data_IF_426340991612
#
_entry.id   IF_426340991612
#
_cell.length_a   1.000
_cell.length_b   1.000
_cell.length_c   1.000
_cell.angle_alpha   90.00
_cell.angle_beta   90.00
_cell.angle_gamma   90.00
#
_symmetry.space_group_name_H-M   'P 1'
#
loop_
_entity.id
_entity.type
_entity.pdbx_description
1 polymer ?
#
# COMPACT_ATOMS: atom_id res chain seq x y z
N UNK A 1 -14.67 -10.60 18.66
CA UNK A 1 -13.38 -10.70 19.11
C UNK A 1 -12.88 -9.38 19.44
N UNK A 2 -11.53 -9.13 19.92
CA UNK A 2 -10.77 -8.20 20.51
C UNK A 2 -10.03 -7.61 19.46
N UNK A 3 -9.82 -6.98 18.94
CA UNK A 3 -8.96 -6.27 17.40
C UNK A 3 -8.26 -5.09 17.88
N UNK A 4 -7.10 -4.95 17.84
CA UNK A 4 -6.22 -4.04 18.07
C UNK A 4 -6.11 -3.34 16.25
N UNK A 5 -6.73 -1.74 15.31
CA UNK A 5 -6.34 -1.60 14.61
C UNK A 5 -5.18 -0.60 14.46
N UNK A 6 -3.90 -0.80 14.41
CA UNK A 6 -2.52 -0.23 13.87
C UNK A 6 -2.56 0.59 12.92
N UNK A 7 -2.69 2.30 12.89
CA UNK A 7 -2.38 2.99 11.99
C UNK A 7 -1.45 4.22 12.77
N UNK A 8 -1.43 5.57 11.67
CA UNK A 8 -0.51 6.06 11.95
C UNK A 8 1.10 6.16 11.78
N UNK A 9 1.76 5.84 12.26
CA UNK A 9 3.00 5.63 12.25
C UNK A 9 4.30 6.83 11.85
N UNK A 10 5.26 6.73 10.93
CA UNK A 10 6.12 7.82 10.26
C UNK A 10 6.59 7.76 8.77
N UNK A 11 5.10 7.67 8.20
CA UNK A 11 5.31 7.92 7.28
C UNK A 11 4.92 9.29 6.45
N UNK A 12 5.16 9.39 4.88
CA UNK A 12 4.19 10.18 4.57
C UNK A 12 2.65 10.40 4.37
N UNK A 13 2.40 9.31 4.51
CA UNK A 13 0.76 8.11 4.50
C UNK A 13 0.03 8.34 5.75
N UNK A 14 1.16 8.76 6.53
CA UNK A 14 0.16 9.11 8.14
C UNK A 14 -1.15 9.06 8.32
N UNK A 15 -1.26 10.40 7.67
CA UNK A 15 -2.72 10.87 7.72
C UNK A 15 -3.92 9.94 6.73
N UNK A 16 -3.65 9.15 5.89
CA UNK A 16 -4.58 8.33 5.52
C UNK A 16 -4.56 7.27 6.23
N UNK A 17 -3.84 6.83 6.57
CA UNK A 17 -3.15 5.40 7.72
C UNK A 17 -4.35 6.31 8.76
N UNK A 18 -4.25 6.82 9.35
CA UNK A 18 -5.13 7.37 10.77
C UNK A 18 -6.17 7.11 10.41
N UNK A 19 -7.23 7.74 9.19
CA UNK A 19 -8.11 8.22 8.56
C UNK A 19 -8.85 6.57 8.50
N UNK A 20 -8.00 6.12 7.40
CA UNK A 20 -8.06 4.44 7.16
C UNK A 20 -8.86 3.54 8.42
N UNK A 21 -7.67 3.66 9.41
CA UNK A 21 -7.67 3.39 10.99
C UNK A 21 -9.07 3.33 12.08
N UNK A 22 -9.31 4.82 11.82
CA UNK A 22 -10.72 4.92 12.16
C UNK A 22 -12.17 4.61 11.39
N UNK A 23 -11.76 4.87 10.26
CA UNK A 23 -12.93 4.33 9.20
C UNK A 23 -13.50 2.57 9.26
N UNK A 24 -12.25 1.74 9.82
CA UNK A 24 -12.16 -0.02 9.72
C UNK A 24 -12.46 0.13 11.54
N UNK A 25 -11.86 0.47 12.31
CA UNK A 25 -12.15 0.91 13.97
C UNK A 25 -13.94 0.84 13.76
N UNK A 26 -14.59 1.88 12.99
CA UNK A 26 -16.03 1.97 13.01
C UNK A 26 -16.57 0.85 12.56
N UNK A 27 -16.25 0.53 11.33
CA UNK A 27 -16.79 -0.79 10.75
C UNK A 27 -16.88 -2.19 11.26
N UNK A 28 -15.82 -2.18 12.02
CA UNK A 28 -15.28 -3.50 12.89
C UNK A 28 -16.35 -3.47 14.31
N UNK A 29 -16.82 -1.98 15.01
CA UNK A 29 -17.39 -1.88 15.97
C UNK A 29 -19.39 -1.95 15.33
N UNK A 30 -19.54 -1.51 14.28
CA UNK A 30 -20.94 -2.30 14.10
C UNK A 30 -21.30 -3.81 13.35
N UNK A 31 -19.90 -4.39 12.86
CA UNK A 31 -19.90 -6.25 13.40
C UNK A 31 -19.96 -6.42 14.40
N UNK A 32 -19.69 -5.58 15.95
CA UNK A 32 -20.39 -6.49 17.21
C UNK A 32 -18.72 -6.46 17.50
N UNK A 33 -17.82 -6.04 17.22
CA UNK A 33 -16.21 -6.49 17.82
C UNK A 33 -15.90 -5.45 18.60
N UNK A 34 -15.07 -5.63 19.57
CA UNK A 34 -14.27 -5.04 20.62
C UNK A 34 -12.67 -4.15 19.97
N UNK A 35 -13.02 -3.11 19.80
CA UNK A 35 -11.71 -2.23 18.75
C UNK A 35 -10.98 -1.55 20.03
N UNK A 36 -9.86 -1.32 19.69
CA UNK A 36 -8.68 -0.40 20.16
C UNK A 36 -8.19 0.26 18.92
N UNK A 37 -8.24 1.35 18.48
CA UNK A 37 -7.40 2.18 17.81
C UNK A 37 -5.90 2.98 17.86
N UNK A 38 -5.13 2.29 17.63
CA UNK A 38 -3.83 2.46 18.19
C UNK A 38 -2.47 3.24 17.17
N UNK A 39 -2.27 4.15 17.84
CA UNK A 39 -0.95 4.77 16.70
C UNK A 39 0.08 3.66 16.90
N UNK A 40 0.75 3.17 15.82
CA UNK A 40 1.92 2.31 16.05
C UNK A 40 3.15 2.94 16.18
N UNK A 41 4.02 4.25 16.33
CA UNK A 41 4.61 5.23 16.20
C UNK A 41 4.14 5.51 17.90
N UNK A 42 3.14 6.26 18.01
CA UNK A 42 2.68 6.75 19.59
C UNK A 42 2.69 6.25 20.65
N UNK A 43 2.04 5.32 20.50
CA UNK A 43 1.69 4.01 21.54
C UNK A 43 0.59 4.94 22.21
N UNK A 44 0.67 3.89 23.73
CA UNK A 44 0.09 4.30 24.39
C UNK A 44 1.26 4.77 25.72
N UNK A 45 1.21 5.37 26.96
CA UNK A 45 2.32 5.35 28.49
C UNK A 45 1.15 4.71 28.86
N UNK A 46 0.33 5.10 29.27
CA UNK A 46 -0.50 5.17 30.94
C UNK A 46 -2.00 3.90 29.81
N UNK A 47 -1.83 2.49 30.49
CA UNK A 47 -3.01 1.50 30.00
C UNK A 47 -3.82 1.46 30.94
N UNK A 48 -3.68 1.97 32.36
CA UNK A 48 -4.13 1.14 33.58
C UNK A 48 -4.14 0.47 33.89
N UNK A 49 -4.68 -0.49 35.09
CA UNK A 49 -5.02 -1.64 35.90
C UNK A 49 -5.38 -1.99 35.31
N UNK A 50 -6.42 -2.39 33.92
CA UNK A 50 -7.35 -3.15 33.06
C UNK A 50 -7.07 -2.82 31.65
N UNK A 51 -5.75 -3.37 31.20
CA UNK A 51 -6.16 -2.67 29.39
C UNK A 51 -6.78 -3.08 28.57
N UNK A 52 -7.42 -4.16 29.58
CA UNK A 52 -8.44 -4.92 28.36
C UNK A 52 -9.82 -3.84 28.10
N UNK A 53 -9.87 -2.95 29.10
CA UNK A 53 -11.32 -2.12 28.59
C UNK A 53 -10.65 -1.09 27.80
N UNK A 54 -9.37 -0.78 27.24
CA UNK A 54 -9.18 -0.07 26.40
C UNK A 54 -9.88 -0.28 24.79
N UNK A 55 -10.09 -1.67 25.08
CA UNK A 55 -11.38 -2.06 24.15
C UNK A 55 -12.52 -2.11 23.67
N UNK A 56 -13.32 -1.41 22.87
CA UNK A 56 -14.55 -0.42 22.67
C UNK A 56 -15.50 -0.92 21.86
N UNK A 57 -17.20 -1.27 22.30
CA UNK A 57 -17.64 -1.41 21.24
C UNK A 57 -18.07 -0.01 20.96
N UNK A 58 -17.85 1.68 21.43
CA UNK A 58 -18.04 2.57 21.61
C UNK A 58 -17.25 3.31 20.10
N UNK A 59 -17.91 4.24 19.18
CA UNK A 59 -17.09 5.03 18.40
C UNK A 59 -16.47 5.86 19.39
N UNK A 60 -14.61 5.93 19.23
CA UNK A 60 -14.12 7.09 19.49
C UNK A 60 -13.68 7.99 18.74
N UNK A 61 -13.76 9.24 18.30
CA UNK A 61 -12.87 10.39 17.74
C UNK A 61 -12.57 9.85 16.36
N UNK A 62 -13.35 10.54 15.23
CA UNK A 62 -13.45 10.02 13.68
C UNK A 62 -11.92 11.44 13.52
N UNK A 63 -10.86 10.37 12.56
CA UNK A 63 -9.71 11.14 12.28
C UNK A 63 -10.31 11.68 10.86
N UNK A 64 -10.35 13.04 10.30
CA UNK A 64 -10.21 13.34 8.40
C UNK A 64 -9.19 13.37 8.07
N UNK A 65 -8.99 12.86 7.10
CA UNK A 65 -7.99 12.84 6.14
C UNK A 65 -7.37 14.63 6.32
N UNK A 66 -5.90 14.91 6.73
CA UNK A 66 -5.55 15.93 6.14
C UNK A 66 -5.72 16.61 4.52
N UNK A 67 -5.36 17.68 4.43
CA UNK A 67 -5.33 18.57 3.26
C UNK A 67 -4.20 17.99 2.18
N UNK A 68 -3.19 17.83 2.81
CA UNK A 68 -1.65 17.26 2.30
C UNK A 68 -1.27 16.10 3.40
N UNK A 69 0.10 15.88 2.24
CA UNK A 69 0.80 14.40 3.11
C UNK A 69 1.62 15.49 4.11
N UNK A 70 1.64 14.82 5.63
CA UNK A 70 2.90 15.22 6.54
C UNK A 70 4.38 15.59 5.22
N UNK A 71 4.67 17.09 5.70
CA UNK A 71 5.82 17.29 5.53
C UNK A 71 6.86 16.87 6.18
N UNK A 72 7.99 16.50 5.97
CA UNK A 72 9.28 15.66 7.01
C UNK A 72 9.85 16.71 8.21
N UNK A 73 9.27 17.83 7.58
CA UNK A 73 9.18 19.05 8.85
C UNK A 73 8.50 18.42 10.23
N UNK A 74 6.95 18.21 9.75
CA UNK A 74 5.42 17.38 10.74
C UNK A 74 6.11 16.26 11.41
N UNK A 75 6.90 15.28 10.07
CA UNK A 75 7.03 14.13 10.58
C UNK A 75 8.26 14.21 12.09
N UNK A 76 9.22 15.08 11.88
CA UNK A 76 10.34 15.16 12.64
C UNK A 76 9.35 16.11 13.98
N UNK A 77 8.61 16.83 14.05
CA UNK A 77 8.00 17.19 15.31
C UNK A 77 7.27 16.13 16.51
N UNK A 78 6.72 15.53 15.42
CA UNK A 78 6.18 14.16 15.95
C UNK A 78 7.50 13.30 16.81
N UNK A 79 8.47 13.11 16.28
CA UNK A 79 9.41 12.41 17.06
C UNK A 79 10.04 13.33 17.82
N UNK A 80 10.35 14.47 17.79
CA UNK A 80 10.42 15.67 19.25
C UNK A 80 9.37 15.34 20.26
N UNK A 81 8.40 15.24 19.74
CA UNK A 81 7.02 15.30 21.17
C UNK A 81 7.41 13.42 21.86
N UNK A 82 8.12 12.62 21.72
CA UNK A 82 8.32 11.45 21.74
C UNK A 82 9.60 11.42 22.10
N UNK A 83 10.35 12.58 22.49
CA UNK A 83 11.87 12.78 22.52
C UNK A 83 13.00 12.21 22.17
N UNK A 84 12.90 12.50 20.46
CA UNK A 84 13.58 11.84 19.46
C UNK A 84 13.94 9.95 19.42
N UNK A 85 13.28 9.34 19.53
CA UNK A 85 13.83 7.93 19.92
C UNK A 85 13.99 7.84 18.48
N UNK A 86 14.54 6.57 18.46
CA UNK A 86 14.42 6.00 16.93
C UNK A 86 13.77 4.56 16.75
N UNK A 87 13.01 3.83 18.00
CA UNK A 87 12.34 3.10 17.59
C UNK A 87 11.02 3.07 16.95
N UNK A 88 10.62 2.27 16.28
CA UNK A 88 9.84 2.87 15.09
C UNK A 88 8.16 2.32 15.85
N UNK A 89 8.48 1.63 16.77
CA UNK A 89 7.15 1.14 17.54
C UNK A 89 6.73 1.70 19.60
N UNK A 90 5.86 2.04 19.18
CA UNK A 90 5.71 3.17 20.29
C UNK A 90 5.26 1.97 21.79
N UNK A 91 4.87 3.22 22.79
CA UNK A 91 5.06 2.34 24.19
C UNK A 91 3.67 1.24 24.19
N UNK A 92 3.77 0.52 24.87
CA UNK A 92 2.53 -0.56 24.94
C UNK A 92 2.08 -1.22 23.64
N UNK A 93 2.74 -0.57 22.32
CA UNK A 93 1.74 -1.54 21.07
C UNK A 93 1.95 -2.47 21.06
N UNK A 94 2.59 -3.28 21.04
CA UNK A 94 3.02 -5.15 21.50
C UNK A 94 2.45 -5.47 22.66
N UNK A 95 2.40 -5.07 23.49
CA UNK A 95 1.73 -5.85 24.77
C UNK A 95 -0.10 -5.61 24.66
N UNK A 96 -0.56 -4.21 23.97
CA UNK A 96 -1.90 -4.37 23.43
C UNK A 96 -2.40 -4.94 22.17
N UNK A 97 -1.49 -5.69 21.31
CA UNK A 97 -1.46 -6.51 20.57
C UNK A 97 -1.58 -7.85 20.98
N UNK A 98 -0.97 -8.32 22.00
CA UNK A 98 -0.99 -9.42 22.31
C UNK A 98 -2.25 -9.82 23.31
N UNK A 99 -3.07 -8.84 23.72
CA UNK A 99 -4.39 -8.71 24.64
C UNK A 99 -5.69 -9.14 23.27
N UNK A 100 -4.81 -8.72 22.06
CA UNK A 100 -5.99 -9.02 20.87
C UNK A 100 -6.05 -10.45 20.11
N UNK A 101 -7.31 -10.58 19.70
CA UNK A 101 -7.24 -11.63 18.69
C UNK A 101 -6.86 -11.34 17.59
N UNK A 102 -7.17 -10.21 16.99
CA UNK A 102 -6.12 -9.99 15.87
C UNK A 102 -5.84 -8.72 15.86
N UNK A 103 -4.19 -8.11 14.90
CA UNK A 103 -3.77 -6.81 14.90
C UNK A 103 -4.62 -6.82 12.80
N UNK A 104 -5.13 -5.51 13.09
CA UNK A 104 -6.14 -5.21 12.05
C UNK A 104 -4.72 -4.41 11.21
N UNK A 105 -3.89 -4.05 10.15
CA UNK A 105 -3.00 -3.66 9.76
C UNK A 105 -3.43 -2.32 8.61
N UNK A 106 -3.99 -1.12 9.27
CA UNK A 106 -4.09 -0.41 8.37
C UNK A 106 -2.76 0.91 8.09
N UNK A 107 -1.72 0.40 8.29
CA UNK A 107 -0.84 1.17 7.52
C UNK A 107 -0.83 1.52 6.24
N UNK A 108 -0.05 2.79 6.37
CA UNK A 108 0.47 2.96 4.41
C UNK A 108 2.33 3.27 4.58
N UNK A 109 2.86 2.58 3.19
CA UNK A 109 3.94 3.49 3.15
C UNK A 109 5.02 2.48 4.22
N UNK A 110 6.16 2.58 4.28
CA UNK A 110 7.50 2.17 5.02
C UNK A 110 7.30 0.99 6.04
N UNK A 111 7.39 1.03 7.55
CA UNK A 111 7.58 -0.02 8.37
C UNK A 111 5.85 -0.72 8.31
N UNK A 112 4.98 -0.48 7.46
CA UNK A 112 3.76 -1.21 7.39
C UNK A 112 3.95 -2.14 6.32
N UNK A 113 4.25 -1.41 4.90
CA UNK A 113 4.30 -2.13 3.96
C UNK A 113 5.29 -3.07 3.73
N UNK A 114 6.53 -2.96 4.02
CA UNK A 114 8.14 -3.32 3.92
C UNK A 114 8.53 -4.58 4.63
N UNK A 115 7.07 -5.04 5.36
CA UNK A 115 7.56 -6.03 5.87
C UNK A 115 8.25 -6.47 7.33
N UNK A 116 8.68 -5.07 8.15
CA UNK A 116 9.24 -4.89 9.15
C UNK A 116 8.29 -4.98 10.42
N UNK A 117 7.13 -4.60 10.28
CA UNK A 117 5.73 -4.76 11.16
C UNK A 117 5.51 -6.01 11.38
N UNK A 118 5.22 -6.66 10.07
CA UNK A 118 5.03 -8.29 9.79
C UNK A 118 6.12 -9.38 10.78
N UNK A 119 7.04 -9.15 10.83
CA UNK A 119 8.29 -9.63 11.03
C UNK A 119 7.94 -9.87 12.63
N UNK A 120 8.27 -8.47 12.86
CA UNK A 120 8.16 -8.16 14.30
C UNK A 120 6.65 -8.61 14.73
N UNK A 121 5.34 -8.75 14.62
CA UNK A 121 4.42 -9.37 14.67
C UNK A 121 4.46 -10.85 14.94
N UNK A 122 5.00 -11.43 14.09
CA UNK A 122 5.46 -12.93 14.11
C UNK A 122 6.47 -13.53 15.21
N UNK A 123 7.62 -12.56 15.55
CA UNK A 123 8.02 -13.16 16.56
C UNK A 123 7.89 -12.76 17.76
N UNK A 124 6.74 -12.09 18.19
CA UNK A 124 5.66 -11.86 19.11
C UNK A 124 4.45 -12.88 19.00
N UNK A 125 4.30 -13.61 18.04
CA UNK A 125 2.86 -14.66 17.59
C UNK A 125 1.93 -14.08 17.91
N UNK A 126 1.47 -12.31 17.08
CA UNK A 126 0.72 -11.87 17.00
C UNK A 126 -0.24 -12.20 15.94
N UNK A 127 -1.49 -12.90 15.50
CA UNK A 127 -2.24 -12.60 14.39
C UNK A 127 -2.50 -11.50 13.71
N UNK A 128 -2.36 -11.22 12.51
CA UNK A 128 -2.52 -9.60 11.98
C UNK A 128 -3.09 -10.10 10.28
N UNK A 129 -4.20 -8.92 9.99
CA UNK A 129 -4.24 -9.14 8.76
C UNK A 129 -3.25 -8.92 7.68
N UNK A 130 -3.66 -9.73 6.50
CA UNK A 130 -3.01 -9.45 5.01
C UNK A 130 -1.56 -10.31 5.08
N UNK A 131 -0.90 -9.90 4.02
CA UNK A 131 0.34 -11.04 3.74
C UNK A 131 1.52 -10.64 4.88
N UNK A 132 2.65 -11.94 4.84
CA UNK A 132 3.17 -11.64 6.20
C UNK A 132 4.27 -10.59 5.55
N UNK A 133 5.63 -11.56 6.13
CA UNK A 133 6.81 -10.25 5.94
C UNK A 133 7.72 -10.42 4.39
N UNK A 134 7.42 -11.53 4.46
CA UNK A 134 8.15 -12.12 3.34
C UNK A 134 7.25 -11.40 2.23
N UNK A 135 5.92 -11.60 1.98
CA UNK A 135 5.13 -10.83 0.46
C UNK A 135 5.06 -9.08 0.62
N UNK A 136 4.88 -9.19 1.90
CA UNK A 136 4.82 -7.79 1.79
C UNK A 136 6.59 -6.68 1.63
N UNK A 137 7.95 -7.41 2.05
CA UNK A 137 9.24 -7.07 1.42
C UNK A 137 9.56 -7.31 0.01
N UNK A 138 8.89 -8.52 -1.03
CA UNK A 138 9.26 -8.50 -2.32
C UNK A 138 7.90 -7.77 -2.95
N UNK A 139 6.67 -7.44 -2.15
CA UNK A 139 5.87 -6.19 -3.45
C UNK A 139 6.22 -4.96 -2.81
N UNK A 140 6.77 -4.80 -2.01
CA UNK A 140 7.67 -3.11 -1.58
C UNK A 140 8.84 -2.99 -2.61
N UNK A 141 9.88 -3.73 -2.37
CA UNK A 141 10.86 -3.39 -3.31
C UNK A 141 10.65 -3.43 -4.96
N UNK A 142 10.37 -2.95 -5.78
CA UNK A 142 9.90 -2.63 -7.26
C UNK A 142 10.64 -3.31 -8.20
N UNK A 143 12.25 -3.31 -7.54
CA UNK A 143 12.93 -3.81 -8.60
C UNK A 143 13.31 -5.67 -8.65
N UNK A 144 13.02 -5.76 -7.03
CA UNK A 144 12.18 -7.43 -6.60
C UNK A 144 11.70 -7.70 -7.37
N UNK A 145 10.34 -6.81 -6.92
CA UNK A 145 8.55 -7.47 -7.51
C UNK A 145 8.96 -7.64 -8.99
N UNK A 146 9.26 -6.73 -9.93
CA UNK A 146 9.28 -6.79 -11.04
C UNK A 146 9.85 -8.15 -11.88
N UNK A 147 11.35 -8.35 -11.05
CA UNK A 147 11.64 -9.48 -11.13
C UNK A 147 10.86 -10.84 -11.34
N UNK A 148 10.31 -10.53 -9.60
CA UNK A 148 9.38 -11.86 -9.85
C UNK A 148 8.62 -12.17 -10.50
N UNK A 149 7.39 -11.15 -11.02
CA UNK A 149 6.68 -11.00 -11.62
C UNK A 149 6.86 -11.46 -13.51
N UNK A 150 8.00 -10.99 -13.76
CA UNK A 150 8.72 -11.61 -15.22
C UNK A 150 8.57 -13.30 -15.26
N UNK A 151 9.64 -13.93 -14.19
CA UNK A 151 9.54 -14.98 -14.25
C UNK A 151 8.51 -15.85 -14.40
N UNK A 152 7.32 -15.15 -13.68
CA UNK A 152 6.06 -15.49 -13.63
C UNK A 152 4.96 -15.64 -15.33
N UNK A 153 5.98 -14.72 -15.72
CA UNK A 153 5.34 -14.82 -17.56
C UNK A 153 4.42 -13.33 -17.44
N UNK A 154 4.34 -12.75 -16.14
CA UNK A 154 3.66 -11.24 -16.21
C UNK A 154 4.49 -9.91 -17.11
N UNK A 155 3.92 -9.12 -17.74
CA UNK A 155 4.65 -8.14 -18.46
C UNK A 155 4.82 -7.01 -17.57
N UNK A 156 6.09 -6.25 -17.38
CA UNK A 156 6.30 -5.07 -16.44
C UNK A 156 7.00 -4.16 -16.99
N UNK A 157 6.77 -3.34 -17.10
CA UNK A 157 7.97 -1.88 -17.68
C UNK A 157 9.21 -2.14 -18.07
N UNK A 158 9.97 -2.41 -19.12
CA UNK A 158 11.07 -2.64 -19.06
C UNK A 158 12.27 -1.47 -18.00
N UNK A 159 12.79 -1.79 -16.77
CA UNK A 159 13.49 -1.11 -16.16
C UNK A 159 14.98 -1.21 -16.08
N UNK A 160 15.61 -0.44 -14.98
CA UNK A 160 17.13 -0.60 -14.89
C UNK A 160 16.91 0.08 -12.95
N UNK A 161 17.67 -0.68 -12.81
CA UNK A 161 17.84 -0.24 -10.80
C UNK A 161 19.62 0.34 -10.73
N UNK A 162 19.74 1.60 -10.18
CA UNK A 162 20.46 2.59 -9.77
C UNK A 162 20.29 2.65 -8.16
N UNK A 163 21.71 3.05 -7.58
CA UNK A 163 22.01 3.29 -6.41
C UNK A 163 22.69 4.98 -6.23
N UNK A 164 22.37 5.99 -5.34
CA UNK A 164 23.25 6.93 -5.32
C UNK A 164 24.32 7.08 -5.91
N UNK A 165 25.26 6.02 -5.69
CA UNK A 165 26.52 5.46 -6.00
C UNK A 165 26.61 5.62 -7.48
N UNK A 166 25.94 5.30 -8.63
CA UNK A 166 26.30 5.24 -9.45
C UNK A 166 26.53 5.61 -10.44
N UNK A 167 27.52 5.40 -11.46
CA UNK A 167 27.95 6.49 -11.92
C UNK A 167 27.09 7.08 -13.23
N UNK A 168 27.61 8.45 -13.50
CA UNK A 168 26.93 9.22 -14.75
C UNK A 168 26.93 8.24 -16.27
N UNK A 169 28.36 7.98 -16.18
CA UNK A 169 27.82 7.13 -17.50
C UNK A 169 26.95 5.72 -17.43
N UNK A 170 27.05 5.17 -16.49
CA UNK A 170 26.65 3.69 -15.76
C UNK A 170 24.82 4.17 -16.21
N UNK A 171 24.13 5.03 -15.90
CA UNK A 171 22.83 5.69 -15.78
C UNK A 171 22.49 6.03 -17.31
N UNK A 172 23.61 6.82 -18.16
CA UNK A 172 23.14 7.26 -19.55
C UNK A 172 23.30 6.07 -20.45
N UNK A 173 23.93 5.27 -20.36
CA UNK A 173 24.05 3.80 -20.27
C UNK A 173 22.75 3.23 -20.50
N UNK A 174 22.06 2.82 -19.17
CA UNK A 174 20.90 2.29 -19.29
C UNK A 174 19.95 3.41 -19.62
N UNK A 175 19.42 3.87 -19.69
CA UNK A 175 18.82 5.03 -19.66
C UNK A 175 18.63 5.23 -21.33
N UNK A 176 19.80 5.37 -21.97
CA UNK A 176 19.96 4.87 -23.51
C UNK A 176 19.13 3.71 -24.12
N UNK A 177 19.19 2.47 -23.06
CA UNK A 177 18.61 1.11 -23.55
C UNK A 177 17.04 0.72 -23.04
N UNK A 178 16.42 2.14 -22.04
CA UNK A 178 15.12 1.86 -22.04
C UNK A 178 14.13 2.94 -22.96
N UNK A 179 15.15 4.27 -23.42
CA UNK A 179 14.50 5.29 -24.13
C UNK A 179 13.82 6.07 -23.29
N UNK A 180 13.76 7.66 -24.05
CA UNK A 180 12.28 8.24 -23.64
C UNK A 180 11.39 7.86 -24.24
N UNK A 181 10.16 8.46 -23.88
CA UNK A 181 9.57 8.98 -22.53
C UNK A 181 9.91 8.29 -21.26
N UNK A 182 10.24 8.12 -19.71
CA UNK A 182 10.58 7.16 -19.10
C UNK A 182 9.70 7.61 -17.80
N UNK A 183 9.97 6.64 -16.84
CA UNK A 183 9.93 7.37 -15.35
C UNK A 183 10.75 6.63 -14.61
N UNK A 184 11.08 7.92 -13.84
CA UNK A 184 11.79 7.81 -12.49
C UNK A 184 11.37 7.73 -11.21
N UNK A 185 11.83 7.03 -10.62
CA UNK A 185 10.98 6.36 -9.05
C UNK A 185 11.91 5.83 -7.95
N UNK A 186 12.14 5.90 -6.82
CA UNK A 186 12.43 5.29 -5.94
C UNK A 186 11.90 3.68 -5.85
N UNK A 187 12.80 2.74 -5.24
CA UNK A 187 12.29 1.20 -5.50
C UNK A 187 11.37 0.94 -4.54
N UNK A 188 11.32 1.06 -3.15
CA UNK A 188 10.32 1.17 -2.21
C UNK A 188 9.22 1.95 -1.43
N UNK A 189 9.19 2.87 -1.99
CA UNK A 189 8.21 4.37 -1.50
C UNK A 189 7.14 3.66 -2.69
N UNK A 190 5.85 4.29 -1.38
CA UNK A 190 4.20 4.10 -1.80
C UNK A 190 4.09 5.74 -2.51
N UNK A 191 3.06 5.63 -2.58
CA UNK A 191 1.79 6.52 -3.29
C UNK A 191 2.32 7.75 -4.32
N UNK A 192 3.62 7.71 -5.24
CA UNK A 192 4.20 8.03 -5.77
C UNK A 192 5.31 9.46 -5.41
N UNK A 193 5.20 8.98 -4.11
CA UNK A 193 6.58 9.95 -3.51
C UNK A 193 7.83 9.70 -4.25
N UNK A 194 8.53 11.00 -5.11
CA UNK A 194 9.65 10.43 -5.42
C UNK A 194 9.65 10.30 -7.21
N UNK A 195 8.23 10.32 -7.33
CA UNK A 195 7.87 9.72 -8.70
C UNK A 195 8.01 11.06 -9.62
N UNK A 196 8.47 10.43 -11.07
CA UNK A 196 9.08 11.92 -11.96
C UNK A 196 8.77 11.37 -13.49
N UNK A 197 7.93 11.50 -14.42
CA UNK A 197 7.83 11.31 -15.80
C UNK A 197 9.13 12.22 -16.53
N UNK A 198 9.73 11.77 -17.34
CA UNK A 198 11.21 12.37 -18.12
C UNK A 198 10.75 12.24 -19.00
N UNK A 199 11.24 13.06 -20.39
CA UNK A 199 10.88 13.13 -21.73
C UNK A 199 12.09 13.75 -22.42
N UNK A 200 13.31 14.08 -21.15
CA UNK A 200 14.81 14.43 -21.76
C UNK A 200 15.82 14.18 -20.92
N UNK A 201 17.00 14.03 -21.10
CA UNK A 201 18.05 13.93 -19.96
C UNK A 201 18.27 15.00 -19.09
N UNK A 202 17.83 16.71 -19.26
CA UNK A 202 17.60 17.51 -18.51
C UNK A 202 16.79 17.09 -17.49
N UNK A 203 15.54 16.81 -17.61
CA UNK A 203 14.62 16.07 -16.56
C UNK A 203 15.04 15.10 -15.80
N UNK A 204 15.61 14.37 -16.45
CA UNK A 204 16.22 12.78 -15.91
C UNK A 204 17.51 12.83 -14.75
N UNK A 205 18.06 14.03 -14.74
CA UNK A 205 19.18 14.47 -14.15
C UNK A 205 17.99 14.91 -12.18
N UNK A 206 16.98 16.07 -13.24
CA UNK A 206 16.07 16.72 -11.99
C UNK A 206 15.36 15.83 -11.18
N UNK A 207 14.88 14.25 -12.08
CA UNK A 207 13.91 13.25 -11.34
C UNK A 207 15.19 12.11 -10.50
N UNK A 208 16.01 12.39 -10.66
CA UNK A 208 17.17 11.22 -10.07
C UNK A 208 17.39 12.20 -8.63
N UNK A 209 18.02 13.44 -8.94
CA UNK A 209 18.12 14.18 -7.71
C UNK A 209 17.06 14.29 -6.83
N UNK A 210 16.04 13.84 -7.45
CA UNK A 210 14.83 14.21 -6.15
C UNK A 210 14.69 12.60 -5.62
N UNK A 211 14.49 11.52 -6.19
CA UNK A 211 14.46 10.44 -6.66
C UNK A 211 14.99 9.86 -5.10
N UNK A 212 16.11 10.07 -5.11
CA UNK A 212 17.59 9.81 -4.13
C UNK A 212 17.26 10.54 -2.83
N UNK A 213 16.32 11.31 -2.89
CA UNK A 213 16.32 12.53 -1.23
C UNK A 213 15.15 11.24 -0.18
N UNK A 214 14.64 10.38 -0.96
CA UNK A 214 13.62 9.61 -0.53
C UNK A 214 14.64 8.08 -0.51
N UNK A 215 15.17 7.82 -1.18
CA UNK A 215 16.01 6.41 -1.18
C UNK A 215 16.97 6.14 -1.86
N UNK A 216 18.20 5.68 -1.10
CA UNK A 216 19.23 5.61 -2.44
C UNK A 216 18.88 4.28 -3.11
N UNK A 217 18.28 3.67 -3.20
CA UNK A 217 18.03 2.81 -4.66
C UNK A 217 16.70 3.48 -5.72
N UNK A 218 17.08 3.87 -6.96
CA UNK A 218 15.92 3.99 -7.81
C UNK A 218 15.60 3.66 -9.20
N UNK A 219 15.01 3.12 -9.14
CA UNK A 219 14.45 2.61 -10.91
C UNK A 219 14.14 4.13 -11.95
N UNK A 220 14.32 3.72 -13.18
CA UNK A 220 14.49 3.79 -14.19
C UNK A 220 13.27 2.89 -15.19
N UNK A 221 11.93 3.45 -15.43
CA UNK A 221 11.75 2.34 -16.17
C UNK A 221 10.88 2.90 -17.22
N UNK A 222 10.75 2.53 -18.60
CA UNK A 222 9.82 2.78 -19.67
C UNK A 222 8.57 3.03 -19.10
N UNK A 223 8.16 4.61 -19.88
CA UNK A 223 6.87 4.63 -19.71
C UNK A 223 6.31 4.41 -20.47
N UNK A 224 5.11 3.63 -20.25
CA UNK A 224 3.95 2.66 -20.63
C UNK A 224 2.76 3.69 -20.79
N UNK A 225 2.09 3.73 -21.85
CA UNK A 225 0.97 4.82 -22.43
C UNK A 225 -0.37 3.71 -22.84
N UNK A 226 -1.50 3.84 -22.27
CA UNK A 226 -2.59 3.54 -22.19
C UNK A 226 -3.60 3.58 -21.08
N UNK A 227 -4.60 2.87 -21.42
CA UNK A 227 -5.71 2.77 -20.07
C UNK A 227 -5.31 2.19 -18.86
N UNK A 228 -5.42 3.06 -17.64
CA UNK A 228 -4.76 2.72 -16.41
C UNK A 228 -5.97 1.79 -15.76
N UNK A 229 -5.47 0.61 -14.87
CA UNK A 229 -6.48 -0.20 -14.76
C UNK A 229 -5.70 -0.36 -13.21
N UNK A 230 -6.74 -0.93 -12.02
CA UNK A 230 -6.62 -1.53 -10.36
C UNK A 230 -7.27 -3.10 -10.34
N UNK A 231 -6.55 -3.90 -10.10
CA UNK A 231 -7.52 -5.22 -9.98
C UNK A 231 -7.42 -5.69 -8.61
N UNK A 232 -7.82 -5.92 -7.31
CA UNK A 232 -7.50 -6.37 -6.23
C UNK A 232 -7.57 -7.98 -6.52
N UNK A 233 -7.00 -8.66 -5.57
CA UNK A 233 -7.29 -10.31 -5.09
C UNK A 233 -7.90 -10.48 -3.29
N UNK A 234 -8.97 -10.91 -3.38
CA UNK A 234 -9.47 -11.32 -1.84
C UNK A 234 -9.94 -12.71 -1.72
N UNK A 235 -8.76 -13.56 -0.84
CA UNK A 235 -9.65 -14.48 -0.81
C UNK A 235 -9.30 -15.59 -1.60
N UNK A 236 -8.10 -15.81 -2.47
CA UNK A 236 -8.08 -16.41 -3.48
C UNK A 236 -9.07 -16.20 -5.19
N UNK A 237 -9.71 -15.02 -5.02
CA UNK A 237 -10.52 -14.61 -6.18
C UNK A 237 -9.56 -13.20 -6.81
N UNK A 238 -9.90 -12.79 -7.73
CA UNK A 238 -9.83 -12.15 -8.23
C UNK A 238 -10.75 -10.90 -8.49
N UNK A 239 -11.18 -9.32 -8.09
CA UNK A 239 -12.15 -8.77 -8.01
C UNK A 239 -12.48 -7.93 -8.90
N UNK A 240 -13.25 -7.26 -9.79
CA UNK A 240 -14.13 -6.62 -10.52
C UNK A 240 -12.87 -5.41 -11.11
N UNK A 241 -12.40 -5.22 -11.87
CA UNK A 241 -11.29 -4.49 -11.88
C UNK A 241 -11.84 -2.50 -12.01
N UNK A 242 -11.16 -2.05 -11.58
CA UNK A 242 -11.35 -0.28 -11.69
C UNK A 242 -10.68 0.28 -12.84
N UNK A 243 -11.09 0.96 -13.73
CA UNK A 243 -10.62 1.65 -14.57
C UNK A 243 -10.21 3.34 -13.89
N UNK A 244 -8.98 4.05 -14.28
CA UNK A 244 -8.56 4.66 -13.39
C UNK A 244 -8.58 5.57 -14.57
N UNK A 245 -9.25 7.03 -14.44
CA UNK A 245 -9.23 8.32 -15.66
C UNK A 245 -8.77 9.32 -15.10
N UNK A 246 -7.76 10.00 -15.05
CA UNK A 246 -7.17 10.85 -14.42
C UNK A 246 -8.13 12.10 -15.37
N UNK A 247 -8.20 13.11 -14.48
CA UNK A 247 -9.28 14.42 -15.37
C UNK A 247 -7.65 15.58 -15.95
N UNK A 248 -6.56 14.85 -15.01
CA UNK A 248 -5.22 16.05 -15.30
C UNK A 248 -4.02 15.36 -15.44
N UNK A 249 -3.01 15.33 -16.17
CA UNK A 249 -1.68 14.82 -15.84
C UNK A 249 -1.80 13.01 -15.83
N UNK A 250 -1.16 12.61 -14.74
CA UNK A 250 -0.80 11.69 -14.49
C UNK A 250 -1.11 11.44 -12.78
N UNK A 251 -1.84 9.34 -12.27
CA UNK A 251 -2.63 9.59 -11.24
C UNK A 251 -1.43 9.59 -10.29
N UNK A 252 -1.13 10.86 -9.74
CA UNK A 252 -0.46 11.27 -8.25
C UNK A 252 -0.86 11.35 -7.33
N UNK A 253 -0.12 11.51 -6.14
CA UNK A 253 -0.89 11.97 -4.73
C UNK A 253 -1.82 12.97 -4.72
N UNK A 254 -1.96 14.44 -5.54
CA UNK A 254 -3.28 14.90 -5.58
C UNK A 254 -4.27 14.19 -6.07
N UNK A 255 -4.15 13.73 -7.16
CA UNK A 255 -5.22 12.68 -8.18
C UNK A 255 -5.61 11.74 -7.20
N UNK A 256 -5.27 11.21 -5.97
CA UNK A 256 -5.36 10.28 -5.88
C UNK A 256 -6.57 10.94 -4.36
N UNK A 257 -6.51 11.59 -3.79
CA UNK A 257 -6.78 12.01 -2.49
C UNK A 257 -7.83 13.61 -2.81
N UNK A 258 -7.70 14.25 -3.39
CA UNK A 258 -8.49 15.12 -4.25
C UNK A 258 -9.81 14.64 -4.90
N UNK A 259 -11.06 14.81 -4.24
CA UNK A 259 -12.33 14.81 -4.09
C UNK A 259 -12.26 15.51 -5.92
N UNK A 260 -13.19 14.15 -6.99
CA UNK A 260 -13.41 14.37 -8.34
C UNK A 260 -12.00 14.78 -8.95
N UNK A 261 -10.82 14.43 -8.78
CA UNK A 261 -9.81 14.90 -9.20
C UNK A 261 -9.28 13.86 -10.82
N UNK A 262 -9.93 12.22 -10.61
CA UNK A 262 -9.91 11.34 -11.17
C UNK A 262 -11.47 10.63 -11.36
N UNK A 263 -11.58 10.28 -12.24
CA UNK A 263 -13.04 9.17 -12.35
C UNK A 263 -12.40 8.17 -12.50
N UNK A 264 -13.48 6.71 -11.52
CA UNK A 264 -13.53 5.56 -11.35
C UNK A 264 -14.49 4.77 -11.80
N UNK A 265 -13.97 3.89 -12.37
CA UNK A 265 -14.97 2.95 -12.83
C UNK A 265 -14.84 1.35 -12.52
N UNK A 266 -15.62 1.12 -11.73
CA UNK A 266 -15.73 -0.12 -11.08
C UNK A 266 -17.24 -0.72 -11.63
N UNK A 267 -17.42 -2.02 -12.28
CA UNK A 267 -16.04 -2.69 -12.89
C UNK A 267 -16.29 -2.13 -14.49
N UNK A 268 -14.41 -2.07 -14.59
CA UNK A 268 -13.97 -1.42 -15.95
C UNK A 268 -14.68 -1.92 -16.96
N UNK A 269 -14.82 -1.43 -17.94
CA UNK A 269 -15.47 -1.87 -19.08
C UNK A 269 -14.31 -2.64 -19.94
N UNK A 270 -13.73 -3.92 -20.10
CA UNK A 270 -12.89 -4.69 -20.56
C UNK A 270 -13.99 -6.17 -21.39
N UNK A 271 -13.41 -5.97 -22.54
CA UNK A 271 -13.90 -7.39 -22.86
C UNK A 271 -13.79 -8.76 -21.80
N UNK A 272 -14.13 -9.72 -22.64
CA UNK A 272 -14.11 -10.88 -21.41
C UNK A 272 -12.60 -11.28 -21.86
N UNK A 273 -11.93 -11.39 -22.72
CA UNK A 273 -10.63 -11.91 -22.75
C UNK A 273 -9.68 -11.06 -22.34
N UNK A 274 -10.08 -9.54 -22.28
CA UNK A 274 -9.06 -8.61 -21.77
C UNK A 274 -9.43 -8.56 -19.72
N UNK A 275 -10.29 -9.22 -19.33
CA UNK A 275 -11.00 -9.48 -18.54
C UNK A 275 -10.36 -10.56 -17.77
N UNK A 276 -10.29 -11.42 -18.41
CA UNK A 276 -9.66 -12.92 -18.34
C UNK A 276 -8.09 -12.76 -18.10
N UNK A 277 -7.19 -12.09 -18.99
CA UNK A 277 -5.76 -11.87 -18.89
C UNK A 277 -5.29 -11.09 -17.95
N UNK A 278 -5.99 -10.22 -17.61
CA UNK A 278 -5.89 -9.68 -15.89
C UNK A 278 -5.56 -10.37 -14.76
N UNK A 279 -7.31 -10.68 -14.61
CA UNK A 279 -7.37 -11.27 -13.60
C UNK A 279 -6.28 -12.73 -13.53
N UNK A 280 -5.74 -13.53 -14.56
CA UNK A 280 -4.53 -14.42 -14.47
C UNK A 280 -3.58 -13.50 -14.50
N UNK A 281 -3.29 -12.72 -14.49
CA UNK A 281 -1.85 -11.51 -14.06
C UNK A 281 -1.77 -11.40 -13.03
N UNK A 282 -3.11 -11.03 -12.15
CA UNK A 282 -3.01 -10.77 -10.48
C UNK A 282 -3.24 -12.35 -10.01
N UNK A 283 -3.81 -13.44 -10.53
CA UNK A 283 -3.66 -14.14 -9.69
C UNK A 283 -1.97 -14.72 -9.90
N UNK A 284 -1.63 -14.96 -10.54
CA UNK A 284 -0.46 -15.32 -10.62
C UNK A 284 1.34 -14.14 -10.56
N UNK A 285 0.94 -13.11 -10.17
CA UNK A 285 1.73 -12.22 -9.41
C UNK A 285 1.13 -12.23 -7.68
N UNK A 286 0.08 -12.60 -7.50
CA UNK A 286 -0.35 -12.39 -5.95
C UNK A 286 0.39 -14.01 -5.41
N UNK A 287 0.53 -15.03 -6.45
CA UNK A 287 1.24 -16.14 -5.89
C UNK A 287 2.88 -15.97 -6.18
N UNK A 288 3.42 -15.28 -7.28
CA UNK A 288 4.79 -15.00 -7.73
C UNK A 288 5.47 -14.31 -6.28
N UNK A 289 4.55 -13.09 -5.85
CA UNK A 289 5.13 -12.68 -4.38
C UNK A 289 4.46 -13.18 -3.32
N UNK A 290 4.75 -14.20 -3.15
CA UNK A 290 4.02 -14.81 -1.90
C UNK A 290 2.78 -14.03 -1.11
N UNK A 291 1.81 -13.46 -1.65
CA UNK A 291 0.90 -12.87 -1.22
C UNK A 291 -0.28 -13.76 -0.04
N UNK A 292 -0.96 -13.24 0.81
CA UNK A 292 -1.95 -13.93 1.75
C UNK A 292 -3.16 -13.22 1.45
N UNK A 293 -4.12 -13.26 2.15
CA UNK A 293 -5.48 -12.98 2.15
C UNK A 293 -5.64 -11.86 0.62
N UNK A 294 -5.12 -10.81 0.77
CA UNK A 294 -5.71 -9.62 -0.13
C UNK A 294 -4.17 -8.87 -0.35
N UNK A 295 -4.70 -8.61 -1.71
CA UNK A 295 -3.51 -7.17 -2.43
C UNK A 295 -4.36 -6.83 -3.40
N UNK A 296 -3.48 -5.65 -3.90
CA UNK A 296 -3.85 -5.14 -5.04
C UNK A 296 -2.87 -4.77 -6.11
N UNK A 297 -3.58 -4.72 -7.56
CA UNK A 297 -2.40 -4.69 -8.69
C UNK A 297 -2.17 -3.59 -9.54
N UNK A 298 -1.61 -2.97 -9.88
CA UNK A 298 -2.03 -1.56 -10.60
C UNK A 298 -1.32 -2.20 -12.03
N UNK A 299 -1.91 -1.76 -13.40
CA UNK A 299 -2.01 -2.42 -14.67
C UNK A 299 -2.06 -1.24 -15.49
N UNK A 300 -1.19 -0.79 -16.52
CA UNK A 300 -1.62 -0.09 -17.86
C UNK A 300 -1.90 -1.02 -18.94
N UNK A 301 -3.19 -0.92 -19.61
CA UNK A 301 -3.38 -1.44 -20.83
C UNK A 301 -2.69 -0.86 -22.26
N UNK A 302 -1.73 -1.21 -22.76
CA UNK A 302 -1.41 -0.42 -24.46
C UNK A 302 -2.42 -0.73 -25.26
N UNK A 303 -1.93 0.25 -25.91
CA UNK A 303 -2.52 -0.34 -27.13
C UNK A 303 -2.22 -1.50 -28.31
N UNK A 304 -1.06 -1.96 -28.27
CA UNK A 304 -1.69 -3.76 -28.35
C UNK A 304 -1.61 -4.78 -27.55
N UNK A 305 -2.87 -4.22 -26.44
CA UNK A 305 -3.20 -4.89 -25.63
C UNK A 305 -2.85 -5.61 -24.71
N UNK A 306 -1.75 -5.28 -24.54
CA UNK A 306 -0.60 -6.11 -23.28
C UNK A 306 -1.12 -5.35 -22.29
N UNK A 307 -1.08 -5.70 -21.04
CA UNK A 307 -1.62 -5.41 -19.14
C UNK A 307 0.31 -5.34 -19.05
N UNK A 308 0.59 -4.41 -18.97
CA UNK A 308 1.82 -3.93 -18.03
C UNK A 308 1.93 -3.55 -16.33
N UNK A 309 1.83 -4.94 -15.81
CA UNK A 309 1.99 -4.65 -14.45
C UNK A 309 2.73 -3.45 -13.71
N UNK A 310 2.60 -2.31 -13.08
CA UNK A 310 3.49 -1.56 -12.73
C UNK A 310 3.91 -1.82 -10.92
N UNK A 311 3.18 -2.12 -10.33
CA UNK A 311 3.33 -2.44 -8.91
C UNK A 311 2.42 -3.05 -7.97
N UNK A 312 2.80 -4.17 -6.93
CA UNK A 312 1.40 -4.70 -5.89
C UNK A 312 1.57 -3.60 -4.93
N UNK A 313 0.21 -3.70 -4.13
CA UNK A 313 0.25 -3.15 -2.99
C UNK A 313 -0.49 -3.80 -1.87
N UNK A 314 0.55 -4.49 -1.15
CA UNK A 314 -0.39 -5.27 -0.26
C UNK A 314 -1.33 -4.57 1.26
N UNK A 315 -1.36 -3.21 1.28
CA UNK A 315 -1.68 -2.79 2.30
C UNK A 315 -2.34 -1.51 1.61
N UNK A 316 -3.29 -1.82 0.45
CA UNK A 316 -4.27 -0.94 -0.11
C UNK A 316 -5.14 -0.29 0.79
N UNK A 317 -5.26 0.89 0.00
CA UNK A 317 -6.06 2.23 0.78
C UNK A 317 -7.42 1.21 1.25
N UNK A 318 -8.11 1.74 2.42
CA UNK A 318 -9.06 1.31 3.01
C UNK A 318 -9.85 2.16 3.67
N UNK A 319 -10.63 3.30 2.69
CA UNK A 319 -11.72 3.68 3.09
C UNK A 319 -12.75 3.13 2.70
N UNK A 320 -13.93 3.91 2.47
CA UNK A 320 -15.21 3.24 1.83
C UNK A 320 -15.00 3.64 0.36
N UNK A 321 -14.16 4.84 -0.18
CA UNK A 321 -14.40 5.05 -1.15
C UNK A 321 -12.89 4.59 -2.22
N UNK A 322 -12.03 3.84 -1.21
CA UNK A 322 -10.72 3.35 -1.94
C UNK A 322 -11.08 2.13 -3.16
N UNK A 323 -10.13 1.89 -3.64
CA UNK A 323 -10.30 0.98 -4.76
C UNK A 323 -10.89 -0.15 -4.88
N UNK A 324 -9.89 -0.94 -3.35
CA UNK A 324 -10.25 -2.42 -3.32
C UNK A 324 -11.83 -2.42 -2.27
N UNK A 325 -12.27 -1.73 -1.55
CA UNK A 325 -13.71 -1.43 -1.07
C UNK A 325 -14.73 -1.54 -2.39
N UNK A 326 -14.40 -0.65 -3.35
CA UNK A 326 -15.43 -0.38 -4.42
C UNK A 326 -15.25 -1.71 -5.24
N UNK A 327 -14.28 -2.42 -5.63
CA UNK A 327 -14.36 -3.74 -6.05
C UNK A 327 -14.93 -4.76 -5.27
N UNK A 328 -14.88 -4.77 -3.86
CA UNK A 328 -15.62 -5.82 -3.05
C UNK A 328 -16.60 -5.20 -2.71
N UNK A 329 -17.53 -4.24 -3.15
CA UNK A 329 -18.99 -3.78 -3.00
C UNK A 329 -19.46 -4.00 -4.95
N UNK A 330 -18.86 -3.99 -5.63
CA UNK A 330 -19.37 -4.38 -7.09
C UNK A 330 -19.35 -6.45 -7.09
N UNK A 331 -19.09 -6.56 -6.30
CA UNK A 331 -19.57 -8.50 -5.59
C UNK A 331 -20.23 -8.43 -4.55
N UNK A 332 -21.01 -7.20 -4.42
CA UNK A 332 -21.66 -7.30 -3.13
C UNK A 332 -21.23 -7.52 -1.80
N UNK A 333 -19.58 -7.29 -1.09
CA UNK A 333 -19.13 -6.99 -0.24
C UNK A 333 -19.47 -5.51 -0.02
N UNK A 334 -20.28 -5.33 0.84
CA UNK A 334 -19.82 -4.02 1.22
C UNK A 334 -18.95 -3.59 2.61
N UNK A 335 -18.55 -2.17 2.98
CA UNK A 335 -17.43 -1.49 3.29
C UNK A 335 -16.86 -2.84 4.75
N UNK A 336 -17.97 -2.58 5.75
CA UNK A 336 -18.18 -3.23 6.87
C UNK A 336 -18.03 -4.68 7.38
N UNK A 337 -18.56 -5.72 5.91
CA UNK A 337 -18.41 -6.70 5.37
C UNK A 337 -16.73 -7.28 5.49
N UNK A 338 -16.56 -6.33 4.65
CA UNK A 338 -15.34 -6.56 3.90
C UNK A 338 -14.04 -6.40 5.35
N UNK A 339 -13.73 -5.12 5.83
CA UNK A 339 -13.39 -4.99 7.44
C UNK A 339 -13.21 -6.39 7.83
N UNK A 340 -14.65 -6.72 8.27
CA UNK A 340 -14.51 -8.41 9.23
C UNK A 340 -14.60 -9.31 8.51
N UNK A 341 -14.46 -9.63 6.88
CA UNK A 341 -13.99 -10.44 6.31
C UNK A 341 -12.05 -10.56 6.58
N UNK A 342 -11.60 -9.46 6.84
CA UNK A 342 -9.95 -9.66 6.96
C UNK A 342 -9.62 -9.90 7.93
N UNK A 343 -10.53 -9.52 9.14
CA UNK A 343 -10.10 -10.04 10.13
C UNK A 343 -10.19 -11.35 10.99
N UNK A 344 -11.64 -12.05 10.24
CA UNK A 344 -11.87 -13.34 10.13
C UNK A 344 -10.91 -14.23 9.23
N UNK A 345 -10.50 -13.73 7.87
CA UNK A 345 -9.15 -14.79 7.32
C UNK A 345 -8.06 -14.74 7.99
N UNK A 346 -7.26 -13.48 9.09
CA UNK A 346 -6.07 -13.46 9.67
C UNK A 346 -6.29 -14.23 11.01
N UNK A 347 -7.53 -14.42 11.01
CA UNK A 347 -8.24 -15.45 12.39
C UNK A 347 -7.57 -16.79 12.06
N UNK A 348 -8.09 -17.03 11.32
CA UNK A 348 -8.06 -18.22 10.87
C UNK A 348 -6.87 -19.16 10.11
N UNK A 349 -5.53 -17.83 9.77
CA UNK A 349 -4.48 -18.53 9.84
C UNK A 349 -3.78 -18.76 10.90
N UNK A 350 -3.95 -18.36 12.21
CA UNK A 350 -3.62 -18.80 13.56
C UNK A 350 -4.30 -20.31 13.68
N UNK A 351 -4.95 -21.06 13.13
CA UNK A 351 -6.12 -22.11 13.18
C UNK A 351 -4.97 -23.36 12.47
N UNK A 352 -4.29 -22.94 11.48
CA UNK A 352 -3.58 -23.53 10.65
C UNK A 352 -1.82 -24.27 11.07
#
# INVERSE_FOLDING_TARGET
>A
MNIVVLAGGLSPERNVSLTSGSLISAALRRKGHKVLMLDVYEGISDVGDSPEALFTTEDTLAHTVGSHAPTPEELEEIKRRRGSRTELIGENVIELCKLADVAFLALHGDMGENGQLQATLDVFDITYTGSGYVGSLLAMDKDIAKKLLQDAGISTPPSVKFDCHSSPESIAAAVESIGYPCVVKPCSCGSSVGVSTVDNEDELHKALALAVKYENSVLVEKRIFGREFTQGFLGGVALPPVEIIPKCGFYDYANKYVANATEEICPADLTSDELSRISEATAKGFAALRLIDYARFDYILDSDGVFWCLEANTLPGMTPTSLLPQEAAAIGIDYDSLCDKLANMALAKKQK
#
